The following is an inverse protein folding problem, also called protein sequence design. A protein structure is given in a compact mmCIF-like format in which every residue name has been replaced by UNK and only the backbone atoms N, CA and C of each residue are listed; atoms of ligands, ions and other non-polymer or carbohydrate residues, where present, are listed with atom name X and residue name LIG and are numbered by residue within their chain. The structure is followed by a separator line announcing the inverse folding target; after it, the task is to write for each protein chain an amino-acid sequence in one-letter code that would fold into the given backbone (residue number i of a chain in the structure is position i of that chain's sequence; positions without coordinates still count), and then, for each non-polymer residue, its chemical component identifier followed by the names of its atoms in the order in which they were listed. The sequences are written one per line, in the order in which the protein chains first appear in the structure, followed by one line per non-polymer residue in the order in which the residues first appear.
data_IF_412204816386
#
_entry.id   IF_412204816386
#
_cell.length_a   1.000
_cell.length_b   1.000
_cell.length_c   1.000
_cell.angle_alpha   90.00
_cell.angle_beta   90.00
_cell.angle_gamma   90.00
#
_symmetry.space_group_name_H-M   'P 1'
#
loop_
_entity.id
_entity.type
_entity.pdbx_description
1 polymer ?
#
# COMPACT_ATOMS: atom_id res chain seq x y z
N UNK A 1 -19.03 -2.24 -11.49
CA UNK A 1 -18.77 -1.88 -9.71
C UNK A 1 -17.33 -1.71 -9.60
N UNK A 2 -16.95 -0.54 -9.74
CA UNK A 2 -15.38 -0.40 -9.54
C UNK A 2 -14.74 -0.89 -7.89
N UNK A 3 -13.55 -1.81 -7.99
CA UNK A 3 -12.72 -2.53 -7.02
C UNK A 3 -12.01 -1.53 -6.20
N UNK A 4 -11.60 -1.12 -5.06
CA UNK A 4 -10.61 -0.28 -4.24
C UNK A 4 -10.07 -1.36 -3.48
N UNK A 5 -8.11 -0.85 -4.03
CA UNK A 5 -7.58 -1.61 -3.08
C UNK A 5 -6.32 -0.77 -2.70
N UNK A 6 -5.54 -1.04 -1.67
CA UNK A 6 -5.19 -0.70 -0.76
C UNK A 6 -4.21 -1.47 -0.31
N UNK A 7 -2.52 -0.73 -1.18
CA UNK A 7 -1.23 -1.32 -1.11
C UNK A 7 -0.30 -0.20 -0.36
N UNK A 8 0.32 -0.57 0.95
CA UNK A 8 1.11 -0.11 1.55
C UNK A 8 2.65 -0.75 1.87
N UNK A 9 3.64 0.31 1.12
CA UNK A 9 5.12 0.14 0.84
C UNK A 9 5.93 0.71 1.62
N UNK A 10 7.16 0.10 1.74
CA UNK A 10 8.37 1.20 2.04
C UNK A 10 8.66 2.44 1.58
N UNK A 11 9.01 2.49 -0.03
CA UNK A 11 9.36 3.49 -0.35
C UNK A 11 9.01 3.76 -1.87
N UNK A 12 9.93 4.56 -2.30
CA UNK A 12 9.46 5.62 -3.70
C UNK A 12 9.58 4.22 -4.83
N UNK A 13 10.47 3.54 -4.49
CA UNK A 13 11.20 2.70 -5.46
C UNK A 13 10.28 1.43 -5.43
N UNK A 14 8.98 0.88 -4.50
CA UNK A 14 8.61 -0.09 -4.73
C UNK A 14 6.98 0.59 -5.47
N UNK A 15 6.86 1.67 -5.23
CA UNK A 15 5.66 2.45 -5.65
C UNK A 15 6.03 2.32 -7.41
N UNK A 16 7.49 2.58 -7.57
CA UNK A 16 8.03 2.56 -9.12
C UNK A 16 7.61 1.01 -9.52
N UNK A 17 8.61 0.01 -8.57
CA UNK A 17 8.07 -1.50 -9.24
C UNK A 17 6.56 -1.68 -8.89
N UNK A 18 5.52 -0.96 -8.41
CA UNK A 18 4.21 -1.71 -8.15
C UNK A 18 4.30 -1.11 -9.16
N UNK A 19 3.93 0.02 -9.83
CA UNK A 19 3.58 0.78 -11.51
C UNK A 19 4.03 -0.37 -12.61
N UNK A 20 4.98 -0.32 -12.55
CA UNK A 20 5.44 -1.66 -14.35
C UNK A 20 4.77 -2.57 -13.85
N UNK A 21 4.54 -3.35 -12.55
CA UNK A 21 3.65 -4.48 -12.32
C UNK A 21 2.37 -4.12 -13.10
N UNK A 22 1.63 -2.97 -12.71
CA UNK A 22 0.34 -2.37 -12.61
C UNK A 22 0.34 -2.14 -13.93
N UNK A 23 1.02 -1.39 -15.02
CA UNK A 23 0.75 -1.05 -16.45
C UNK A 23 0.62 -2.16 -16.96
N UNK A 24 1.06 -3.57 -16.49
CA UNK A 24 1.39 -4.93 -17.29
C UNK A 24 0.08 -5.24 -17.57
N UNK A 25 -0.86 -4.98 -16.58
CA UNK A 25 -2.39 -5.28 -16.48
C UNK A 25 -3.45 -4.17 -17.05
N UNK A 26 -3.11 -3.27 -17.24
CA UNK A 26 -3.77 -2.41 -17.98
C UNK A 26 -4.30 -1.14 -17.23
N UNK A 27 -3.57 -1.09 -15.60
CA UNK A 27 -4.04 -0.32 -14.86
C UNK A 27 -2.84 0.76 -14.41
N UNK A 28 -3.39 2.18 -14.75
CA UNK A 28 -2.55 3.30 -15.02
C UNK A 28 -1.99 4.25 -14.36
N UNK A 29 -1.27 4.88 -14.27
CA UNK A 29 -1.54 5.69 -13.00
C UNK A 29 -2.41 7.16 -13.24
N UNK A 30 -2.77 7.44 -11.62
CA UNK A 30 -3.46 8.88 -12.48
C UNK A 30 -2.80 10.02 -11.56
N UNK A 31 -2.98 11.20 -12.53
CA UNK A 31 -1.15 12.28 -12.34
C UNK A 31 -2.55 13.30 -11.90
N UNK A 32 -3.74 13.41 -12.27
CA UNK A 32 -4.31 14.72 -11.50
C UNK A 32 -4.99 14.23 -11.30
N UNK A 33 -5.97 15.11 -9.46
CA UNK A 33 -6.80 14.98 -8.86
C UNK A 33 -8.17 15.39 -9.91
N UNK A 34 -8.38 15.68 -10.27
CA UNK A 34 -10.07 15.79 -11.29
C UNK A 34 -9.87 14.87 -12.15
N UNK A 35 -9.41 13.98 -12.49
CA UNK A 35 -9.89 12.39 -12.72
C UNK A 35 -9.51 11.14 -11.74
N UNK A 36 -9.16 11.74 -10.47
CA UNK A 36 -9.17 10.91 -10.08
C UNK A 36 -10.85 10.51 -8.98
N UNK A 37 -10.94 9.09 -8.82
CA UNK A 37 -11.96 8.32 -8.04
C UNK A 37 -12.30 9.54 -6.97
N UNK A 38 -13.41 10.19 -6.76
CA UNK A 38 -13.82 10.58 -5.08
C UNK A 38 -13.53 9.57 -3.78
N UNK A 39 -13.51 8.36 -4.13
CA UNK A 39 -13.06 7.51 -3.11
C UNK A 39 -12.20 8.11 -2.37
N UNK A 40 -11.02 8.65 -3.07
CA UNK A 40 -9.91 9.04 -2.11
C UNK A 40 -9.46 10.12 -2.21
N UNK A 41 -10.30 11.26 -2.75
CA UNK A 41 -10.45 12.30 -1.58
C UNK A 41 -10.34 13.02 -0.16
N UNK A 42 -10.34 11.77 0.60
CA UNK A 42 -9.43 11.75 1.90
C UNK A 42 -8.40 11.42 2.53
N UNK A 43 -7.79 10.81 1.58
CA UNK A 43 -6.60 10.89 1.49
C UNK A 43 -5.66 11.67 1.23
N UNK A 44 -6.30 12.88 0.52
CA UNK A 44 -5.86 14.01 -0.09
C UNK A 44 -5.52 15.15 0.97
N UNK A 45 -4.47 15.71 1.55
CA UNK A 45 -4.33 16.89 2.53
C UNK A 45 -4.96 18.32 1.80
N UNK A 46 -5.84 18.63 2.57
CA UNK A 46 -6.29 20.05 2.08
C UNK A 46 -5.91 20.86 2.00
N UNK A 47 -4.45 21.09 3.39
CA UNK A 47 -3.49 22.42 3.81
C UNK A 47 -2.14 21.69 3.28
N UNK A 48 -1.22 23.06 2.97
CA UNK A 48 -0.12 23.48 2.73
C UNK A 48 0.53 24.31 3.39
N UNK A 49 1.42 24.22 3.85
CA UNK A 49 2.40 23.26 4.42
C UNK A 49 1.81 22.01 5.02
N UNK A 50 2.59 20.69 4.91
CA UNK A 50 1.79 19.79 6.33
C UNK A 50 2.85 19.95 7.21
N UNK A 51 1.85 20.37 8.12
CA UNK A 51 2.58 21.05 9.58
C UNK A 51 3.26 21.83 9.64
N UNK A 52 3.03 23.20 9.25
CA UNK A 52 3.70 23.95 9.35
C UNK A 52 5.31 23.55 8.61
N UNK A 53 5.67 22.66 7.77
CA UNK A 53 7.30 21.96 7.40
C UNK A 53 6.89 22.28 5.79
N UNK A 54 7.78 23.06 5.02
CA UNK A 54 8.16 23.34 3.61
C UNK A 54 8.40 22.20 2.98
N UNK A 55 9.50 21.47 3.71
CA UNK A 55 10.37 20.75 3.64
C UNK A 55 9.80 18.99 3.46
N UNK A 56 8.86 19.08 3.88
CA UNK A 56 7.82 17.85 4.45
C UNK A 56 7.11 17.60 3.19
N UNK A 57 7.42 16.43 2.71
CA UNK A 57 6.68 15.44 1.53
C UNK A 57 5.22 15.64 2.29
N UNK A 58 4.30 15.87 0.92
CA UNK A 58 2.90 15.44 1.08
C UNK A 58 2.55 14.37 1.05
N UNK A 59 2.26 13.83 2.05
CA UNK A 59 2.25 12.43 2.56
C UNK A 59 0.46 11.51 1.43
N UNK A 60 0.68 12.30 -0.05
CA UNK A 60 -0.04 11.25 -1.09
C UNK A 60 0.25 9.96 -1.59
N UNK A 61 -0.79 9.32 -1.17
CA UNK A 61 -0.77 7.53 -2.01
C UNK A 61 -0.38 7.77 -3.86
N UNK A 62 0.52 7.37 -4.33
CA UNK A 62 0.34 6.54 -5.65
C UNK A 62 -0.69 6.40 -5.85
N UNK A 63 -1.96 7.05 -7.13
CA UNK A 63 -3.10 6.48 -7.38
C UNK A 63 -3.03 5.81 -8.58
N UNK A 64 -3.53 4.63 -9.21
CA UNK A 64 -3.85 3.66 -10.25
C UNK A 64 -4.77 3.34 -10.39
N UNK A 65 -5.37 3.14 -11.87
CA UNK A 65 -6.55 2.90 -12.06
C UNK A 65 -7.04 2.06 -13.37
N UNK A 66 -8.01 1.40 -13.83
CA UNK A 66 -8.76 1.04 -14.95
C UNK A 66 -10.94 1.05 -14.80
N UNK A 67 -10.93 0.45 -15.45
CA UNK A 67 -12.65 0.68 -15.40
C UNK A 67 -13.29 -0.32 -14.59
N UNK A 68 -12.00 -1.16 -13.68
CA UNK A 68 -12.61 -1.97 -12.96
C UNK A 68 -11.92 -1.96 -11.47
N UNK A 69 -10.97 -1.46 -11.27
CA UNK A 69 -9.76 -1.05 -9.96
C UNK A 69 -9.48 0.50 -10.01
N UNK A 70 -9.43 0.25 -8.80
CA UNK A 70 -9.03 1.68 -8.12
C UNK A 70 -7.69 0.90 -7.15
N UNK A 71 -6.70 1.68 -7.26
CA UNK A 71 -5.79 1.04 -6.72
C UNK A 71 -4.94 2.68 -5.51
N UNK A 72 -4.66 2.36 -4.71
CA UNK A 72 -3.81 3.89 -3.76
C UNK A 72 -2.45 2.76 -2.72
N UNK A 73 -1.22 3.12 -3.73
CA UNK A 73 -0.24 2.98 -3.32
C UNK A 73 0.42 3.96 -2.28
N UNK A 74 0.41 3.60 -1.03
CA UNK A 74 0.88 4.46 0.11
C UNK A 74 2.29 3.86 0.55
N UNK A 75 3.31 4.84 0.09
CA UNK A 75 4.89 4.49 1.06
C UNK A 75 4.98 4.55 2.41
N UNK A 76 4.96 3.73 3.36
CA UNK A 76 5.11 4.08 4.76
C UNK A 76 6.77 3.61 4.93
N UNK A 77 7.45 4.70 5.44
CA UNK A 77 9.32 4.95 5.63
C UNK A 77 9.70 4.40 6.46
N UNK A 78 9.23 2.81 6.25
CA UNK A 78 9.67 1.72 7.50
C UNK A 78 9.10 0.90 8.15
N UNK A 79 9.04 0.01 8.61
CA UNK A 79 8.15 -1.21 9.30
C UNK A 79 6.77 -0.64 10.62
N UNK A 80 7.31 0.45 11.19
CA UNK A 80 6.91 0.51 12.47
C UNK A 80 5.81 1.97 11.61
N UNK A 81 6.21 2.54 10.40
CA UNK A 81 5.09 3.28 10.02
C UNK A 81 4.29 2.31 9.05
N UNK A 82 4.13 1.41 8.29
CA UNK A 82 3.95 1.00 7.65
C UNK A 82 1.97 0.43 8.43
N UNK A 83 2.32 -0.41 9.56
CA UNK A 83 0.83 -0.54 10.36
C UNK A 83 0.35 1.17 11.07
N UNK A 84 0.92 2.00 11.84
CA UNK A 84 0.35 3.25 11.66
C UNK A 84 -0.35 3.34 10.16
N UNK A 85 0.35 3.51 9.39
CA UNK A 85 -0.10 4.13 7.73
C UNK A 85 -1.20 3.52 7.34
N UNK A 86 -1.58 1.98 7.70
CA UNK A 86 -3.12 0.97 7.61
C UNK A 86 -3.81 1.72 8.59
N UNK A 87 -3.37 2.19 10.05
CA UNK A 87 -4.42 2.46 10.81
C UNK A 87 -4.69 4.35 10.60
N UNK A 88 -4.14 4.82 10.36
CA UNK A 88 -4.20 6.00 9.82
C UNK A 88 -5.43 5.98 8.88
N UNK A 89 -5.19 5.47 7.60
CA UNK A 89 -6.32 5.08 6.55
C UNK A 89 -7.65 4.62 6.62
N UNK A 90 -7.28 3.56 7.57
CA UNK A 90 -8.65 3.05 8.41
C UNK A 90 -9.80 4.00 9.25
N UNK A 91 -9.02 4.50 9.73
CA UNK A 91 -9.58 5.90 10.63
C UNK A 91 -10.53 6.68 9.57
N UNK A 92 -9.70 6.49 8.02
CA UNK A 92 -10.88 7.57 7.49
C UNK A 92 -11.33 7.03 6.40
N UNK A 93 -11.31 5.71 6.07
CA UNK A 93 -12.02 4.73 4.85
C UNK A 93 -12.05 3.69 5.95
N UNK A 94 -12.91 3.04 6.19
CA UNK A 94 -14.03 1.71 6.96
C UNK A 94 -13.05 0.55 5.69
N UNK A 95 -12.25 -0.37 6.53
CA UNK A 95 -12.04 -1.31 5.78
C UNK A 95 -13.07 -2.48 5.33
N UNK A 96 -14.37 -2.33 5.73
CA UNK A 96 -15.45 -3.09 4.50
C UNK A 96 -15.37 -2.12 2.94
N UNK A 97 -14.88 -1.47 2.84
CA UNK A 97 -14.73 -0.35 1.50
C UNK A 97 -13.80 -1.05 0.57
N UNK A 98 -12.80 -1.48 1.17
CA UNK A 98 -11.70 -1.92 0.55
C UNK A 98 -12.07 -3.13 -0.36
N UNK A 99 -11.55 -3.81 -1.21
CA UNK A 99 -11.89 -5.24 -1.92
C UNK A 99 -10.61 -6.15 -1.46
N UNK A 100 -9.53 -5.38 -1.31
CA UNK A 100 -8.53 -5.33 -0.69
C UNK A 100 -7.70 -4.36 -0.30
N UNK A 101 -6.20 -4.86 1.05
CA UNK A 101 -5.58 -4.36 0.83
C UNK A 101 -4.14 -5.25 1.77
N UNK A 102 -2.84 -4.57 1.51
CA UNK A 102 -2.15 -5.23 1.87
C UNK A 102 -0.54 -4.52 2.22
N UNK A 103 0.62 -5.14 2.08
CA UNK A 103 1.82 -4.59 2.43
C UNK A 103 2.68 -5.21 1.08
N UNK A 104 3.84 -4.49 0.66
CA UNK A 104 4.67 -4.43 -0.09
C UNK A 104 6.17 -4.51 0.86
N UNK A 105 6.65 -5.59 0.75
CA UNK A 105 7.94 -5.51 2.25
C UNK A 105 9.51 -5.53 1.24
N UNK A 106 10.33 -4.59 1.53
CA UNK A 106 11.96 -5.62 0.63
C UNK A 106 11.97 -6.69 1.49
N UNK A 107 12.76 -7.92 0.52
CA UNK A 107 13.78 -8.98 1.37
C UNK A 107 15.42 -8.11 1.28
N UNK A 108 15.35 -7.68 2.91
CA UNK A 108 16.68 -7.04 3.23
C UNK A 108 18.10 -8.19 3.08
N UNK A 109 19.22 -7.96 3.23
CA UNK A 109 20.46 -9.11 3.54
C UNK A 109 20.59 -9.59 4.98
N UNK A 110 20.07 -8.39 5.95
CA UNK A 110 20.31 -8.74 7.26
C UNK A 110 19.39 -9.25 7.80
N UNK A 111 17.98 -9.47 7.15
CA UNK A 111 16.84 -10.46 7.84
C UNK A 111 16.27 -11.45 6.60
N UNK A 112 15.81 -12.34 6.96
CA UNK A 112 15.12 -13.22 6.46
C UNK A 112 13.82 -12.92 5.87
N UNK A 113 13.41 -13.04 4.70
CA UNK A 113 11.38 -12.98 4.35
C UNK A 113 10.68 -13.39 5.54
N UNK A 114 10.99 -14.44 6.29
CA UNK A 114 10.49 -14.92 7.52
C UNK A 114 10.40 -14.09 8.71
N UNK A 115 11.44 -13.79 9.15
CA UNK A 115 11.84 -12.99 10.05
C UNK A 115 11.21 -11.40 9.88
N UNK A 116 11.01 -10.73 8.56
CA UNK A 116 10.76 -10.02 8.52
C UNK A 116 8.82 -9.80 8.35
N UNK A 117 8.53 -10.90 7.73
CA UNK A 117 6.98 -11.45 7.91
C UNK A 117 6.32 -11.26 9.35
N UNK A 118 7.38 -12.16 9.80
CA UNK A 118 6.54 -12.25 11.78
C UNK A 118 7.04 -10.96 12.25
N UNK A 119 7.81 -10.30 11.99
CA UNK A 119 7.89 -8.59 12.26
C UNK A 119 6.33 -7.95 12.34
N UNK A 120 6.35 -7.93 11.07
CA UNK A 120 5.33 -7.37 10.43
C UNK A 120 3.51 -7.98 11.05
N UNK A 121 3.82 -9.36 11.35
CA UNK A 121 2.74 -9.73 11.89
C UNK A 121 2.25 -9.63 13.71
N UNK A 122 3.64 -9.09 14.09
CA UNK A 122 3.77 -9.01 15.19
C UNK A 122 3.19 -7.51 15.53
N UNK A 123 3.70 -6.37 14.96
CA UNK A 123 3.32 -5.22 14.46
C UNK A 123 1.80 -5.14 14.80
N UNK A 124 1.22 -5.93 13.73
CA UNK A 124 -0.12 -6.09 13.41
C UNK A 124 -1.04 -5.87 14.57
N UNK A 125 -0.57 -7.37 15.23
CA UNK A 125 -1.32 -7.78 16.53
C UNK A 125 -1.13 -6.85 17.73
N UNK A 126 -0.15 -6.05 17.47
CA UNK A 126 -0.03 -4.95 18.53
C UNK A 126 -0.80 -3.76 18.48
N UNK A 127 -0.88 -3.40 17.22
CA UNK A 127 -1.64 -2.09 17.05
C UNK A 127 -3.03 -2.92 16.93
N UNK A 128 -3.60 -3.60 16.91
CA UNK A 128 -5.17 -4.50 17.07
C UNK A 128 -6.05 -4.63 15.87
N UNK A 129 -5.12 -5.26 15.08
CA UNK A 129 -5.35 -5.41 13.27
C UNK A 129 -5.74 -6.95 13.84
N UNK A 130 -6.48 -7.50 12.79
CA UNK A 130 -6.66 -8.77 12.44
C UNK A 130 -6.14 -9.56 11.78
N UNK A 131 -5.08 -10.32 11.92
CA UNK A 131 -4.38 -11.12 11.29
C UNK A 131 -5.33 -12.83 11.33
N UNK A 132 -5.70 -13.55 9.27
CA UNK A 132 -6.39 -13.90 9.40
C UNK A 132 -5.35 -15.65 10.01
N UNK A 133 -6.37 -16.45 10.94
CA UNK A 133 -5.28 -17.64 11.23
C UNK A 133 -4.86 -18.50 10.24
N UNK A 134 -3.37 -18.33 10.47
CA UNK A 134 -2.59 -19.79 9.56
C UNK A 134 -2.54 -19.08 8.64
N UNK A 135 -2.07 -17.53 8.29
CA UNK A 135 -1.35 -16.41 7.27
C UNK A 135 0.01 -17.38 7.85
N UNK A 136 1.09 -17.51 6.32
CA UNK A 136 1.73 -18.37 6.47
C UNK A 136 2.89 -17.75 4.84
N UNK A 137 3.94 -17.25 4.95
CA UNK A 137 4.32 -17.33 3.67
C UNK A 137 4.10 -18.34 2.73
N UNK A 138 4.23 -17.70 1.42
CA UNK A 138 4.23 -18.61 0.23
C UNK A 138 5.65 -19.69 -0.12
N UNK A 139 5.58 -20.27 -0.41
CA UNK A 139 6.39 -21.30 -1.09
C UNK A 139 6.92 -21.11 -2.04
N UNK A 140 8.16 -20.22 -2.89
CA UNK A 140 8.33 -20.06 -4.19
C UNK A 140 8.65 -21.64 -5.01
N UNK A 141 7.23 -22.02 -5.37
CA UNK A 141 7.55 -23.29 -6.17
C UNK A 141 8.67 -23.16 -7.59
N UNK A 142 9.41 -24.07 -7.79
CA UNK A 142 11.00 -23.56 -8.82
C UNK A 142 10.82 -23.41 -9.97
N UNK A 143 9.65 -23.21 -10.23
CA UNK A 143 8.91 -22.47 -11.80
C UNK A 143 9.42 -21.08 -12.19
N UNK A 144 9.98 -21.20 -13.36
CA UNK A 144 9.74 -19.63 -13.49
C UNK A 144 8.83 -18.88 -13.36
N UNK A 145 8.81 -17.30 -12.89
CA UNK A 145 7.98 -16.12 -12.27
C UNK A 145 7.58 -16.35 -13.44
N UNK A 146 5.94 -16.46 -13.76
CA UNK A 146 5.43 -16.09 -15.32
C UNK A 146 4.53 -14.74 -14.92
N UNK A 147 4.76 -13.78 -15.49
CA UNK A 147 4.04 -12.76 -15.68
C UNK A 147 3.38 -13.11 -16.94
N UNK A 148 1.68 -12.61 -16.42
CA UNK A 148 1.38 -12.58 -18.18
C UNK A 148 -0.10 -13.62 -17.85
#
# INVERSE_FOLDING_TARGET
MKQYHYLIVEGQHDIAFVARLLKALNIRQVTKKSVLDQFWDVLIPKNFPVQDDLLKRVPVPAFFENDTHSIAVHSARGITRLTETLGETLSLISQERFASHGFLLDADQEQSPDERFEALITELKANNFTVPAGLRLGEVSGSKPAFG
#
